data_IF_325908017978
#
_entry.id   IF_325908017978
#
_cell.length_a   1.000
_cell.length_b   1.000
_cell.length_c   1.000
_cell.angle_alpha   90.00
_cell.angle_beta   90.00
_cell.angle_gamma   90.00
#
_symmetry.space_group_name_H-M   'P 1'
#
loop_
_entity.id
_entity.type
_entity.pdbx_description
1 polymer ?
#
# COMPACT_ATOMS: atom_id res chain seq x y z
N UNK A 1 10.56 5.00 -6.29
CA UNK A 1 9.64 4.84 -5.43
C UNK A 1 9.56 5.03 -3.92
N UNK A 2 9.23 5.86 -3.30
CA UNK A 2 9.27 5.56 -1.51
C UNK A 2 7.38 5.47 -1.37
N UNK A 3 7.84 4.53 -0.31
CA UNK A 3 6.31 3.89 0.53
C UNK A 3 6.26 3.24 1.96
N UNK A 4 5.31 3.34 2.53
CA UNK A 4 5.25 1.66 3.48
C UNK A 4 4.35 1.09 3.48
N UNK A 5 4.17 0.17 4.52
CA UNK A 5 3.68 -1.17 4.19
C UNK A 5 3.26 -1.98 2.76
N UNK A 6 4.46 -2.10 2.43
CA UNK A 6 4.41 -2.85 0.88
C UNK A 6 3.74 -4.21 1.07
N UNK A 7 3.23 -4.97 1.88
CA UNK A 7 2.68 -6.05 1.65
C UNK A 7 0.93 -5.28 1.32
N UNK A 8 0.96 -4.38 1.40
CA UNK A 8 -0.71 -3.54 1.34
C UNK A 8 -0.96 -4.03 -0.38
N UNK A 9 -2.36 -4.41 -0.52
CA UNK A 9 -3.01 -4.66 -1.86
C UNK A 9 -2.35 -3.97 -3.06
N UNK A 10 -3.03 -2.67 -2.61
CA UNK A 10 -2.50 -1.30 -3.41
C UNK A 10 -1.62 -1.11 -3.90
N UNK A 11 -0.45 -1.02 -3.11
CA UNK A 11 0.59 -0.92 -2.66
C UNK A 11 1.32 -2.04 -4.21
N UNK A 12 1.30 -3.06 -4.13
CA UNK A 12 1.15 -4.14 -4.96
C UNK A 12 1.03 -4.03 -6.35
N UNK A 13 -0.25 -3.46 -6.27
CA UNK A 13 -0.95 -3.26 -7.63
C UNK A 13 -0.04 -1.66 -8.40
N UNK A 14 0.14 -0.77 -7.62
CA UNK A 14 0.45 0.40 -7.96
C UNK A 14 1.95 0.35 -8.36
N UNK A 15 3.21 -0.76 -7.40
CA UNK A 15 4.27 -1.18 -7.80
C UNK A 15 4.05 -2.28 -9.43
N UNK A 16 3.19 -2.71 -9.59
CA UNK A 16 3.16 -3.67 -11.03
C UNK A 16 2.36 -2.82 -11.97
N UNK A 17 1.70 -1.68 -11.67
CA UNK A 17 1.22 -1.01 -12.77
C UNK A 17 2.39 -0.03 -13.65
N UNK A 18 3.68 0.65 -12.07
CA UNK A 18 4.37 1.24 -12.49
C UNK A 18 5.27 0.08 -13.21
N UNK A 19 6.28 -1.02 -13.05
CA UNK A 19 6.40 -1.49 -13.76
C UNK A 19 6.38 -2.03 -14.83
N UNK A 20 5.22 -1.78 -15.01
CA UNK A 20 4.86 -2.29 -16.43
C UNK A 20 4.70 -1.26 -17.27
N UNK A 21 4.64 -0.20 -16.93
CA UNK A 21 4.62 1.55 -18.15
C UNK A 21 6.38 1.32 -18.27
N UNK A 22 6.76 1.84 -17.15
CA UNK A 22 8.30 1.91 -17.03
C UNK A 22 9.47 1.00 -18.08
N UNK A 23 9.09 -0.19 -18.39
CA UNK A 23 9.57 -1.41 -18.99
C UNK A 23 9.08 -0.67 -20.00
N UNK A 24 8.26 -0.44 -20.42
CA UNK A 24 7.43 0.39 -22.34
C UNK A 24 8.51 1.65 -22.24
N UNK A 25 9.15 1.80 -21.86
CA UNK A 25 9.87 3.42 -21.91
C UNK A 25 11.22 2.97 -21.58
N UNK A 26 11.42 1.79 -21.32
CA UNK A 26 12.64 1.48 -20.56
C UNK A 26 13.70 2.72 -19.45
N UNK A 27 12.35 2.55 -18.47
CA UNK A 27 13.44 3.41 -17.57
C UNK A 27 13.12 1.98 -16.41
N UNK A 28 14.67 2.41 -14.95
CA UNK A 28 14.35 1.69 -13.98
C UNK A 28 13.60 1.64 -12.86
N UNK A 29 12.75 1.20 -12.04
CA UNK A 29 11.81 1.29 -10.76
C UNK A 29 13.02 0.63 -9.60
N UNK A 30 13.30 1.52 -8.80
CA UNK A 30 13.78 1.43 -7.65
C UNK A 30 13.03 1.45 -6.65
N UNK A 31 12.46 0.69 -5.53
CA UNK A 31 11.16 0.76 -4.48
C UNK A 31 11.80 0.93 -3.03
N UNK A 32 12.11 1.95 -2.24
CA UNK A 32 12.56 1.82 -0.98
C UNK A 32 10.65 1.69 -0.55
N UNK A 33 10.97 0.64 0.73
CA UNK A 33 9.89 0.30 1.06
C UNK A 33 10.34 -0.24 2.79
N UNK A 34 9.29 0.28 3.44
CA UNK A 34 8.76 -0.65 5.19
C UNK A 34 7.75 -1.40 5.05
N UNK A 35 8.30 -2.93 5.68
CA UNK A 35 7.14 -3.48 6.51
C UNK A 35 6.05 -3.16 7.25
N UNK A 36 6.48 -1.87 7.85
CA UNK A 36 5.49 -1.69 8.98
C UNK A 36 4.61 -0.02 8.81
N UNK A 37 3.90 0.02 8.96
CA UNK A 37 3.37 2.14 9.15
C UNK A 37 4.04 3.08 9.59
N UNK A 38 4.78 3.80 9.19
CA UNK A 38 5.57 4.65 10.30
C UNK A 38 4.98 5.55 11.49
N UNK A 39 3.95 5.25 11.47
CA UNK A 39 2.97 6.21 11.97
C UNK A 39 3.21 6.48 13.85
N UNK A 40 3.48 5.46 14.31
CA UNK A 40 3.44 5.50 15.64
C UNK A 40 5.37 5.54 15.82
N UNK A 41 5.95 6.28 14.98
CA UNK A 41 7.58 6.51 15.30
C UNK A 41 8.28 5.67 16.05
N UNK A 42 7.88 4.41 16.18
CA UNK A 42 8.27 3.47 17.10
C UNK A 42 10.12 2.99 16.96
N UNK A 43 10.93 2.80 17.60
CA UNK A 43 12.41 2.25 17.48
C UNK A 43 12.36 1.40 16.42
N UNK A 44 11.81 0.42 15.81
CA UNK A 44 11.64 -0.29 14.74
C UNK A 44 11.21 0.37 13.97
N UNK A 45 10.24 1.69 13.54
CA UNK A 45 10.00 2.25 12.33
C UNK A 45 10.85 3.51 12.44
N UNK A 46 11.55 3.87 13.35
CA UNK A 46 12.97 4.80 12.61
C UNK A 46 14.12 3.66 12.30
N UNK A 47 14.16 2.46 12.62
CA UNK A 47 14.92 1.42 11.63
C UNK A 47 14.92 1.54 10.45
N UNK A 48 13.57 0.65 10.35
CA UNK A 48 13.03 0.89 9.25
C UNK A 48 12.97 1.94 7.93
N UNK A 49 12.48 2.61 8.81
CA UNK A 49 13.10 4.38 7.89
C UNK A 49 14.22 4.32 7.35
N UNK A 50 14.98 3.93 7.72
CA UNK A 50 16.34 4.32 7.06
C UNK A 50 16.62 3.28 5.76
N UNK A 51 16.06 3.07 5.26
CA UNK A 51 15.39 2.48 4.13
C UNK A 51 16.00 3.92 2.68
N UNK A 52 14.87 4.46 3.12
CA UNK A 52 15.08 5.71 2.69
C UNK A 52 16.09 6.72 2.12
N UNK A 53 17.29 5.98 3.51
CA UNK A 53 18.78 7.00 3.27
C UNK A 53 19.41 6.16 1.88
N UNK A 54 19.02 5.40 1.60
CA UNK A 54 19.81 4.09 0.60
C UNK A 54 19.45 5.02 -0.63
N UNK A 55 18.45 5.98 -0.43
CA UNK A 55 18.16 6.46 -2.47
C UNK A 55 19.60 7.40 -2.49
N UNK A 56 20.11 6.72 -3.42
CA UNK A 56 21.31 7.24 -4.49
C UNK A 56 20.76 8.28 -5.77
N UNK A 57 20.73 9.86 -5.27
CA UNK A 57 20.38 11.02 -6.03
C UNK A 57 21.17 11.03 -7.25
N UNK A 58 22.07 10.55 -7.34
CA UNK A 58 23.16 10.92 -8.24
C UNK A 58 22.69 9.97 -9.63
N UNK A 59 22.04 9.20 -9.41
CA UNK A 59 21.97 8.33 -10.39
C UNK A 59 20.21 8.07 -10.31
N UNK A 60 19.15 9.69 -9.35
CA UNK A 60 18.12 9.15 -9.23
C UNK A 60 17.59 9.98 -10.49
N UNK A 61 16.43 9.97 -11.53
CA UNK A 61 15.60 11.17 -12.15
C UNK A 61 14.88 11.66 -11.86
N UNK A 62 13.51 10.92 -11.09
CA UNK A 62 12.78 11.53 -10.05
C UNK A 62 12.53 10.22 -8.98
N UNK A 63 11.97 10.86 -7.85
CA UNK A 63 11.40 10.43 -6.99
C UNK A 63 9.96 10.53 -6.35
N UNK A 64 9.11 9.75 -5.99
CA UNK A 64 7.94 9.20 -6.47
C UNK A 64 7.52 8.76 -4.75
N UNK A 65 6.60 9.65 -4.22
CA UNK A 65 6.53 9.61 -2.67
C UNK A 65 4.80 8.94 -2.89
N UNK A 66 4.63 8.09 -2.20
CA UNK A 66 2.99 7.65 -2.10
C UNK A 66 2.96 7.96 -0.21
N UNK A 67 2.70 9.14 0.05
CA UNK A 67 2.66 9.88 1.18
C UNK A 67 1.70 9.47 2.07
N UNK A 68 0.23 9.29 1.43
CA UNK A 68 -0.85 8.59 2.19
C UNK A 68 0.12 7.60 2.50
N UNK A 69 0.68 6.35 2.66
CA UNK A 69 1.47 5.74 3.19
C UNK A 69 2.28 5.89 4.20
N UNK A 70 3.43 6.43 3.88
CA UNK A 70 4.54 6.74 4.79
C UNK A 70 4.03 7.98 5.90
N UNK A 71 3.14 8.19 6.37
CA UNK A 71 2.26 8.42 7.84
C UNK A 71 3.27 9.87 8.09
N UNK A 72 4.47 9.81 7.94
CA UNK A 72 5.39 10.97 8.75
C UNK A 72 6.17 11.53 8.12
N UNK A 73 5.64 13.06 8.56
CA UNK A 73 6.21 14.28 7.76
C UNK A 73 7.79 14.21 7.57
N UNK A 74 8.65 14.85 8.57
CA UNK A 74 9.36 13.98 9.01
C UNK A 74 10.67 13.77 7.99
N UNK A 75 10.21 12.40 7.80
CA UNK A 75 10.49 11.12 6.75
C UNK A 75 10.44 12.12 5.34
N UNK A 76 8.94 12.29 4.91
CA UNK A 76 8.53 13.11 3.55
C UNK A 76 9.41 13.92 3.57
N UNK A 77 9.58 15.31 4.71
CA UNK A 77 10.24 16.46 4.41
C UNK A 77 12.00 16.29 4.08
N UNK A 78 12.53 15.28 4.79
CA UNK A 78 14.19 15.00 4.45
C UNK A 78 14.18 13.90 3.09
N UNK A 79 13.39 13.28 2.65
CA UNK A 79 13.42 13.31 1.18
C UNK A 79 13.66 14.09 -0.01
N UNK A 80 12.38 15.10 0.11
CA UNK A 80 12.33 16.07 -0.33
C UNK A 80 13.13 17.55 -0.24
N UNK A 81 14.04 17.44 0.74
CA UNK A 81 15.35 18.25 0.99
C UNK A 81 16.18 17.75 0.25
N UNK A 82 16.78 16.79 0.42
CA UNK A 82 17.68 15.77 -0.41
C UNK A 82 17.77 15.78 -2.08
N UNK A 83 16.52 15.38 -2.29
CA UNK A 83 15.65 15.62 -4.19
C UNK A 83 16.27 17.39 -4.10
N UNK A 84 16.03 18.51 -3.65
CA UNK A 84 16.00 19.30 -3.41
C UNK A 84 17.55 19.86 -3.56
N UNK A 85 18.25 19.54 -2.57
CA UNK A 85 19.58 19.54 -3.03
C UNK A 85 20.59 18.97 -4.05
N UNK A 86 19.98 17.81 -4.78
CA UNK A 86 20.15 17.23 -6.14
C UNK A 86 19.08 17.73 -7.67
N UNK A 87 18.47 18.73 -7.55
CA UNK A 87 17.25 19.35 -8.30
C UNK A 87 17.03 18.15 -8.98
N UNK A 88 16.60 16.75 -7.86
CA UNK A 88 15.84 15.76 -8.43
C UNK A 88 13.93 16.36 -8.51
N UNK A 89 13.18 16.18 -9.27
CA UNK A 89 11.64 15.98 -9.37
C UNK A 89 11.38 15.23 -8.09
N UNK A 90 10.29 15.73 -7.42
CA UNK A 90 9.40 14.84 -6.77
C UNK A 90 8.08 15.15 -7.34
N UNK A 91 7.63 13.77 -7.03
CA UNK A 91 6.40 13.70 -7.09
C UNK A 91 5.79 12.73 -5.98
N UNK A 92 4.61 13.24 -5.92
CA UNK A 92 3.64 13.32 -4.50
C UNK A 92 2.67 12.05 -5.41
N UNK A 93 2.34 10.78 -5.05
CA UNK A 93 1.22 10.00 -5.35
C UNK A 93 0.24 9.81 -3.68
N UNK A 94 -0.94 9.68 -4.57
CA UNK A 94 -2.01 9.58 -3.18
C UNK A 94 -2.52 10.34 -2.28
N UNK A 95 -1.62 11.59 -1.89
CA UNK A 95 -1.52 13.06 -1.16
C UNK A 95 -2.22 13.93 -1.07
N UNK A 96 -2.24 14.99 -0.34
CA UNK A 96 -2.67 15.89 -0.43
C UNK A 96 -1.41 16.71 -1.38
N UNK A 97 -1.56 17.96 -2.31
CA UNK A 97 -0.66 18.83 -2.76
C UNK A 97 0.18 19.82 -2.08
N UNK A 98 1.56 19.42 -1.77
CA UNK A 98 2.40 20.33 -1.29
C UNK A 98 3.38 20.95 -2.16
N UNK A 99 2.67 21.75 -3.00
CA UNK A 99 3.44 22.99 -4.20
C UNK A 99 4.59 22.04 -4.65
N UNK A 100 4.49 20.72 -5.14
CA UNK A 100 5.23 19.78 -5.88
C UNK A 100 3.93 19.30 -7.16
N UNK A 101 4.77 18.58 -7.89
CA UNK A 101 3.72 17.47 -8.57
C UNK A 101 2.99 16.58 -8.18
N UNK A 102 1.86 16.55 -8.60
CA UNK A 102 1.00 15.71 -7.73
C UNK A 102 -0.27 15.06 -8.22
N UNK A 103 -0.50 13.86 -7.93
CA UNK A 103 -1.49 12.80 -8.22
C UNK A 103 -2.19 12.64 -7.30
N UNK A 104 -3.69 12.52 -7.34
CA UNK A 104 -4.78 12.23 -6.09
C UNK A 104 -5.98 11.51 -7.03
N UNK A 105 -6.89 10.88 -6.41
CA UNK A 105 -7.65 10.25 -6.58
C UNK A 105 -8.97 11.41 -6.42
N UNK A 106 -10.51 12.19 -6.72
CA UNK A 106 -11.14 12.67 -6.20
C UNK A 106 -12.16 11.80 -5.57
N UNK A 107 -11.38 11.58 -4.25
CA UNK A 107 -12.49 10.56 -3.82
C UNK A 107 -13.54 11.38 -2.77
N UNK A 108 -14.00 13.05 -2.68
CA UNK A 108 -14.80 13.58 -3.12
C UNK A 108 -15.96 13.26 -4.50
N UNK A 109 -15.93 13.13 -5.39
CA UNK A 109 -16.87 12.81 -6.71
C UNK A 109 -17.09 11.94 -6.65
N UNK A 110 -16.19 10.89 -6.64
CA UNK A 110 -16.02 9.46 -6.33
C UNK A 110 -17.18 8.95 -5.45
N UNK A 111 -17.24 9.08 -3.77
CA UNK A 111 -18.08 8.89 -3.44
C UNK A 111 -19.21 9.65 -3.11
N UNK A 112 -19.42 10.81 -3.60
CA UNK A 112 -20.51 11.40 -4.49
C UNK A 112 -21.25 10.78 -5.23
N UNK A 113 -20.35 10.01 -6.61
CA UNK A 113 -22.06 9.38 -7.56
C UNK A 113 -21.76 8.13 -6.61
N UNK A 114 -21.12 7.43 -5.88
CA UNK A 114 -22.15 6.05 -4.85
C UNK A 114 -23.23 6.22 -4.05
N UNK A 115 -23.26 7.54 -3.70
CA UNK A 115 -24.74 7.79 -2.95
C UNK A 115 -25.45 8.63 -4.13
N UNK A 116 -25.39 9.33 -4.79
CA UNK A 116 -26.21 9.85 -6.62
C UNK A 116 -26.72 8.42 -6.99
N UNK A 117 -26.09 7.46 -6.89
CA UNK A 117 -26.24 5.88 -8.06
C UNK A 117 -27.72 5.63 -6.28
N UNK A 118 -27.40 5.52 -5.64
CA UNK A 118 -28.51 4.53 -4.49
C UNK A 118 -29.36 5.82 -4.29
N UNK A 119 -29.82 7.24 -4.90
CA UNK A 119 -30.48 7.64 -4.54
C UNK A 119 -31.26 7.64 -6.07
N UNK A 120 -30.41 8.35 -6.87
CA UNK A 120 -31.17 8.32 -8.35
C UNK A 120 -31.99 6.86 -9.24
N UNK A 121 -30.74 6.14 -9.23
CA UNK A 121 -31.05 4.94 -9.81
C UNK A 121 -32.39 3.70 -9.14
N UNK A 122 -31.62 4.02 -7.65
CA UNK A 122 -32.94 2.81 -6.99
C UNK A 122 -34.13 3.57 -6.14
N UNK A 123 -34.11 4.75 -6.29
CA UNK A 123 -34.97 6.08 -5.46
C UNK A 123 -35.18 5.91 -3.84
N UNK A 124 -33.96 5.45 -2.95
CA UNK A 124 -33.61 5.27 -2.15
C UNK A 124 -33.69 6.45 -1.28
N UNK A 125 -34.31 6.81 -0.61
CA UNK A 125 -34.19 8.20 0.44
C UNK A 125 -33.77 8.09 2.28
N UNK A 126 -34.60 6.93 2.40
CA UNK A 126 -33.89 6.60 4.09
C UNK A 126 -32.29 5.87 4.11
N UNK A 127 -31.33 6.86 4.16
CA UNK A 127 -29.75 6.30 4.10
C UNK A 127 -29.43 6.36 5.78
N UNK A 128 -28.17 5.64 5.54
CA UNK A 128 -27.77 5.81 6.94
C UNK A 128 -26.27 5.45 6.69
N UNK A 129 -25.20 6.54 7.10
CA UNK A 129 -23.82 6.36 6.46
C UNK A 129 -22.93 6.22 7.46
N UNK A 130 -22.00 4.92 7.12
CA UNK A 130 -21.24 4.20 8.47
C UNK A 130 -20.06 4.92 7.99
N UNK A 131 -19.54 6.01 8.23
CA UNK A 131 -18.40 7.06 8.74
C UNK A 131 -17.27 6.07 9.06
N UNK A 132 -15.58 6.72 8.78
CA UNK A 132 -14.63 6.22 9.42
C UNK A 132 -14.30 6.36 10.59
N UNK A 133 -13.15 7.16 11.21
CA UNK A 133 -12.74 7.51 12.18
C UNK A 133 -12.78 8.79 12.49
N UNK A 134 -13.88 9.36 13.84
CA UNK A 134 -14.76 10.49 14.03
C UNK A 134 -13.35 11.42 14.23
N UNK A 135 -13.45 12.33 13.50
CA UNK A 135 -12.32 13.35 13.40
C UNK A 135 -11.02 13.51 12.49
N UNK A 136 -11.16 12.18 11.75
CA UNK A 136 -10.22 12.31 10.35
C UNK A 136 -10.52 12.56 9.86
N UNK A 137 -9.71 13.30 8.98
CA UNK A 137 -9.87 14.01 7.84
C UNK A 137 -10.38 13.21 6.67
N UNK A 138 -10.04 12.28 6.24
CA UNK A 138 -10.85 11.18 5.31
C UNK A 138 -12.31 10.83 5.74
N UNK A 139 -12.64 10.57 6.76
CA UNK A 139 -13.83 10.63 7.25
C UNK A 139 -14.43 11.70 7.33
N UNK A 140 -14.19 12.78 8.11
CA UNK A 140 -15.03 13.84 8.25
C UNK A 140 -15.55 14.74 6.56
N UNK A 141 -14.20 14.65 5.58
CA UNK A 141 -14.38 14.92 4.05
C UNK A 141 -15.66 14.02 3.88
N UNK A 142 -15.49 12.46 3.83
CA UNK A 142 -17.10 11.72 3.34
C UNK A 142 -18.37 12.16 3.92
N UNK A 143 -18.65 12.60 5.28
CA UNK A 143 -19.52 12.80 5.80
C UNK A 143 -19.91 14.34 4.99
N UNK A 144 -18.58 15.18 5.01
CA UNK A 144 -19.77 16.06 4.34
C UNK A 144 -20.34 16.15 2.60
N UNK A 145 -19.33 15.12 2.17
CA UNK A 145 -20.03 14.96 0.75
C UNK A 145 -21.59 14.29 1.16
N UNK A 146 -21.62 13.32 1.97
CA UNK A 146 -22.91 12.63 2.57
C UNK A 146 -23.81 14.06 2.19
N UNK A 147 -23.68 15.04 3.22
CA UNK A 147 -24.78 16.10 3.48
C UNK A 147 -24.49 16.55 2.75
N UNK A 148 -23.81 17.31 1.49
CA UNK A 148 -23.70 18.14 0.47
C UNK A 148 -24.76 16.92 -0.63
N UNK A 149 -24.81 16.08 -0.70
CA UNK A 149 -25.50 15.21 -2.04
C UNK A 149 -27.15 14.94 -1.09
N UNK A 150 -26.92 14.71 0.35
CA UNK A 150 -28.40 14.78 0.87
C UNK A 150 -29.02 15.69 -0.04
N UNK A 151 -28.15 17.21 0.58
CA UNK A 151 -28.94 18.37 0.09
C UNK A 151 -29.26 18.78 -1.59
N UNK A 152 -28.44 18.21 -1.81
CA UNK A 152 -28.68 18.99 -3.56
C UNK A 152 -30.21 17.50 -4.09
N UNK A 153 -30.72 16.48 -3.17
CA UNK A 153 -31.34 15.99 -3.59
C UNK A 153 -32.65 16.00 -2.52
N UNK A 154 -32.51 16.89 -2.24
CA UNK A 154 -33.96 17.48 -0.97
C UNK A 154 -34.00 16.74 0.01
N UNK A 155 -33.30 16.18 0.76
CA UNK A 155 -33.22 15.11 1.48
C UNK A 155 -32.81 15.69 2.80
N UNK A 156 -33.48 15.94 4.02
CA UNK A 156 -33.03 16.32 5.04
C UNK A 156 -32.30 15.17 5.80
N UNK A 157 -31.10 16.03 6.31
CA UNK A 157 -29.62 15.27 7.00
C UNK A 157 -29.86 15.78 8.43
N UNK A 158 -29.91 14.72 9.29
CA UNK A 158 -29.89 14.48 10.80
C UNK A 158 -28.77 14.12 11.25
N UNK A 159 -28.09 13.97 12.24
CA UNK A 159 -26.78 13.43 12.91
C UNK A 159 -27.21 12.13 12.66
N UNK A 160 -28.49 11.95 13.38
CA UNK A 160 -28.67 10.18 13.45
C UNK A 160 -28.10 9.30 12.38
N UNK A 161 -28.59 9.68 11.14
CA UNK A 161 -28.22 8.90 9.77
C UNK A 161 -26.63 8.63 10.03
N UNK A 162 -25.82 9.16 10.68
CA UNK A 162 -24.49 8.87 10.84
C UNK A 162 -23.79 8.00 12.10
N UNK A 163 -23.26 7.02 11.93
CA UNK A 163 -22.48 5.85 12.89
C UNK A 163 -20.89 5.74 12.48
N UNK A 164 -20.32 5.64 13.32
CA UNK A 164 -18.71 5.50 12.86
C UNK A 164 -18.02 4.26 13.08
N UNK A 165 -17.56 3.49 12.11
CA UNK A 165 -17.15 2.16 11.85
C UNK A 165 -15.43 1.98 12.54
N UNK A 166 -15.12 3.18 12.47
CA UNK A 166 -13.50 3.17 12.46
C UNK A 166 -12.27 2.35 11.39
N UNK A 167 -13.29 2.40 9.93
CA UNK A 167 -12.54 1.89 9.07
C UNK A 167 -12.06 0.39 9.11
N UNK A 168 -12.90 -0.09 10.56
CA UNK A 168 -12.73 -1.57 10.75
C UNK A 168 -14.12 -2.67 10.80
N UNK A 169 -13.87 -3.25 11.03
CA UNK A 169 -14.91 -4.83 11.18
C UNK A 169 -15.63 -4.67 12.47
N UNK A 170 -15.04 -4.41 13.93
CA UNK A 170 -15.34 -4.76 14.81
C UNK A 170 -16.23 -3.64 15.29
N UNK A 171 -15.56 -1.72 15.18
CA UNK A 171 -16.67 -1.29 15.38
C UNK A 171 -17.82 -1.28 14.55
N UNK A 172 -17.85 -1.43 12.96
CA UNK A 172 -18.69 -1.45 12.23
C UNK A 172 -20.00 -2.34 12.76
N UNK A 173 -19.30 -3.56 13.09
CA UNK A 173 -20.30 -4.69 13.35
C UNK A 173 -21.36 -3.79 14.76
N UNK A 174 -20.60 -3.20 15.95
CA UNK A 174 -21.10 -2.45 16.82
C UNK A 174 -22.07 -1.81 16.73
N UNK A 175 -21.68 -0.59 15.91
CA UNK A 175 -22.83 0.09 15.05
C UNK A 175 -24.21 -0.18 14.55
N UNK A 176 -23.80 -1.63 13.39
CA UNK A 176 -25.12 -2.23 12.81
C UNK A 176 -25.94 -2.89 13.77
N UNK A 177 -24.93 -3.58 14.53
CA UNK A 177 -25.73 -4.22 16.05
C UNK A 177 -26.53 -3.06 16.95
N UNK A 178 -26.28 -1.90 17.19
CA UNK A 178 -27.14 -0.92 17.52
C UNK A 178 -28.30 -0.80 16.90
N UNK A 179 -28.37 -0.31 15.50
CA UNK A 179 -29.29 -0.17 14.69
C UNK A 179 -30.52 -1.27 15.29
N UNK A 180 -29.75 -2.34 14.59
CA UNK A 180 -30.93 -3.71 14.78
C UNK A 180 -31.66 -3.62 16.21
N UNK A 181 -30.59 -3.60 17.44
CA UNK A 181 -31.61 -3.37 18.84
C UNK A 181 -32.58 -2.05 18.87
N UNK A 182 -32.19 -0.90 18.06
CA UNK A 182 -32.82 0.29 18.09
C UNK A 182 -34.57 -0.20 17.44
N UNK A 183 -34.21 -0.85 16.31
CA UNK A 183 -35.43 -0.77 15.52
C UNK A 183 -35.32 0.25 14.21
N UNK A 184 -34.30 0.33 14.21
CA UNK A 184 -33.74 2.06 13.13
C UNK A 184 -32.74 1.09 11.72
N UNK A 185 -33.31 0.13 11.43
CA UNK A 185 -32.85 -0.37 9.82
C UNK A 185 -32.81 0.55 9.38
N UNK A 186 -31.96 1.55 7.97
CA UNK A 186 -32.24 2.03 6.94
C UNK A 186 -32.58 1.44 5.64
N UNK A 187 -33.38 2.01 4.54
CA UNK A 187 -33.65 1.47 3.29
C UNK A 187 -31.90 1.20 2.68
N UNK A 188 -30.78 1.86 2.92
CA UNK A 188 -29.39 1.32 2.46
C UNK A 188 -28.31 1.94 3.58
N UNK A 189 -27.58 1.50 3.50
CA UNK A 189 -26.08 1.72 4.13
C UNK A 189 -25.36 2.08 2.84
N UNK A 190 -23.96 3.42 2.67
CA UNK A 190 -23.43 4.29 2.67
C UNK A 190 -22.24 3.65 3.34
N UNK A 191 -21.31 2.92 3.29
CA UNK A 191 -20.28 2.67 4.09
C UNK A 191 -18.85 3.06 2.96
N UNK A 192 -18.19 4.11 4.28
CA UNK A 192 -16.93 4.86 3.97
C UNK A 192 -16.28 3.70 3.00
N UNK A 193 -16.13 2.76 3.59
CA UNK A 193 -15.00 1.92 3.00
C UNK A 193 -15.51 0.16 2.46
N UNK A 194 -14.66 -0.53 2.23
CA UNK A 194 -15.25 -1.59 1.64
C UNK A 194 -15.24 -2.85 2.66
N UNK A 195 -14.49 -2.80 3.42
CA UNK A 195 -13.96 -3.53 4.51
C UNK A 195 -15.14 -3.50 5.83
N UNK A 196 -15.90 -2.00 5.68
CA UNK A 196 -17.15 -1.79 6.68
C UNK A 196 -18.45 -2.43 5.66
N UNK A 197 -18.52 -2.40 4.50
CA UNK A 197 -19.57 -2.29 3.50
C UNK A 197 -19.35 -4.42 3.60
N UNK A 198 -18.88 -5.35 3.61
CA UNK A 198 -18.84 -6.48 3.75
C UNK A 198 -19.10 -6.61 5.08
N UNK A 199 -18.84 -6.34 6.53
CA UNK A 199 -19.25 -5.96 7.59
C UNK A 199 -20.28 -5.69 7.91
N UNK A 200 -21.23 -4.64 7.40
CA UNK A 200 -22.09 -4.45 7.47
C UNK A 200 -23.52 -5.97 6.56
N UNK A 201 -22.92 -6.41 5.13
CA UNK A 201 -23.83 -7.68 4.97
C UNK A 201 -23.50 -8.39 5.50
N UNK A 202 -22.48 -9.21 6.86
CA UNK A 202 -22.40 -10.08 7.52
C UNK A 202 -23.10 -9.95 8.41
N UNK A 203 -23.01 -8.81 9.26
CA UNK A 203 -24.15 -8.34 10.36
C UNK A 203 -25.55 -8.78 9.81
N UNK A 204 -25.87 -8.13 8.81
CA UNK A 204 -27.35 -8.09 8.21
C UNK A 204 -27.80 -9.81 8.28
N UNK A 205 -27.18 -10.44 7.43
CA UNK A 205 -27.42 -11.60 7.15
C UNK A 205 -27.14 -12.13 8.36
N UNK A 206 -26.63 -12.74 9.22
CA UNK A 206 -26.57 -12.97 10.81
C UNK A 206 -28.08 -12.71 11.07
N UNK A 207 -28.85 -11.42 11.10
CA UNK A 207 -29.71 -11.26 11.81
C UNK A 207 -31.05 -11.62 10.58
N UNK A 208 -30.71 -12.23 9.27
CA UNK A 208 -31.89 -12.61 8.51
C UNK A 208 -32.48 -11.60 7.61
N UNK A 209 -31.52 -10.75 7.93
CA UNK A 209 -32.09 -9.20 6.49
C UNK A 209 -31.03 -9.10 5.41
N UNK A 210 -31.85 -9.33 4.04
CA UNK A 210 -31.57 -9.73 2.95
C UNK A 210 -30.83 -8.16 2.22
N UNK A 211 -30.03 -8.41 1.67
CA UNK A 211 -28.88 -7.53 1.01
C UNK A 211 -28.78 -8.09 -0.87
N UNK A 212 -29.81 -7.31 -1.96
CA UNK A 212 -30.10 -5.92 -1.25
C UNK A 212 -31.55 -5.75 -1.51
N UNK A 213 -32.59 -7.14 -1.08
CA UNK A 213 -33.73 -6.78 -1.40
C UNK A 213 -34.30 -6.65 -0.04
N UNK A 214 -34.05 -5.81 0.53
CA UNK A 214 -34.38 -5.60 2.47
C UNK A 214 -33.55 -4.02 2.30
N UNK A 215 -32.64 -4.18 2.17
CA UNK A 215 -31.84 -3.09 2.16
C UNK A 215 -30.54 -3.26 1.25
N UNK A 216 -29.84 -2.16 0.88
CA UNK A 216 -28.72 -1.69 -0.25
C UNK A 216 -28.07 -1.89 0.63
N UNK A 217 -26.88 -2.37 0.12
CA UNK A 217 -24.87 -1.85 0.75
C UNK A 217 -24.34 -1.09 0.08
N UNK A 218 -23.59 -0.02 -0.01
CA UNK A 218 -22.37 0.49 -1.06
C UNK A 218 -21.30 0.44 -0.18
N UNK A 219 -20.20 0.39 -0.58
CA UNK A 219 -18.72 0.39 0.10
C UNK A 219 -17.74 1.82 -1.22
N UNK A 220 -16.49 1.70 -1.03
CA UNK A 220 -15.67 2.72 -1.45
C UNK A 220 -14.38 2.29 -1.03
N UNK A 221 -13.42 2.59 -2.18
CA UNK A 221 -12.52 1.94 -2.27
C UNK A 221 -12.17 0.87 -3.89
N UNK A 222 -13.02 -0.45 -3.77
CA UNK A 222 -12.77 -0.80 -4.94
C UNK A 222 -11.80 -1.96 -4.44
N UNK A 223 -11.60 -2.21 -3.66
CA UNK A 223 -10.65 -3.12 -3.23
C UNK A 223 -11.01 -5.02 -3.63
N UNK A 224 -9.73 -5.72 -3.68
CA UNK A 224 -10.46 -6.87 -4.37
C UNK A 224 -11.69 -7.66 -3.36
N UNK A 225 -11.44 -8.16 -2.05
CA UNK A 225 -12.61 -8.37 -1.27
C UNK A 225 -13.49 -8.02 -1.95
N UNK A 226 -14.11 -7.24 -2.50
CA UNK A 226 -15.15 -7.00 -2.63
C UNK A 226 -15.86 -8.01 -3.69
N UNK A 227 -15.29 -8.51 -4.93
CA UNK A 227 -15.25 -9.42 -5.79
C UNK A 227 -15.55 -10.82 -5.42
N UNK A 228 -15.65 -10.78 -4.22
CA UNK A 228 -15.45 -12.33 -3.24
C UNK A 228 -16.78 -12.05 -2.57
N UNK A 229 -17.00 -11.16 -2.29
CA UNK A 229 -18.30 -10.80 -1.01
C UNK A 229 -19.67 -11.67 -1.40
N UNK A 230 -20.19 -11.80 -0.76
CA UNK A 230 -22.17 -12.36 -0.98
C UNK A 230 -23.14 -11.52 -0.04
N UNK A 231 -23.55 -11.10 -0.80
CA UNK A 231 -23.53 -10.56 -2.33
C UNK A 231 -22.29 -9.79 -2.38
N UNK A 232 -22.14 -9.71 -3.57
CA UNK A 232 -20.61 -8.60 -4.28
C UNK A 232 -21.01 -7.05 -4.52
N UNK A 233 -20.12 -6.57 -3.41
CA UNK A 233 -20.72 -5.10 -2.66
C UNK A 233 -20.05 -4.38 -4.12
N UNK A 234 -21.78 -3.53 -4.15
CA UNK A 234 -21.72 -1.86 -5.03
C UNK A 234 -20.42 -1.25 -4.42
N UNK A 235 -19.48 -0.45 -5.10
CA UNK A 235 -18.27 -0.03 -4.32
C UNK A 235 -17.78 1.28 -5.45
N UNK A 236 -17.11 2.48 -5.44
CA UNK A 236 -16.26 3.05 -6.12
C UNK A 236 -14.63 2.66 -5.96
N UNK A 237 -14.30 2.41 -7.50
CA UNK A 237 -13.16 1.97 -8.29
C UNK A 237 -11.68 2.93 -7.54
N UNK A 238 -10.74 2.96 -6.73
CA UNK A 238 -9.39 4.05 -6.66
C UNK A 238 -8.26 2.75 -7.25
N UNK A 239 -8.54 3.24 -8.57
CA UNK A 239 -7.26 2.13 -9.41
C UNK A 239 -6.23 2.89 -9.36
N UNK A 240 -5.37 2.12 -8.64
CA UNK A 240 -3.94 2.51 -8.43
C UNK A 240 -3.01 1.57 -9.90
N UNK A 241 -3.36 0.93 -10.90
CA UNK A 241 -3.27 0.87 -12.54
C UNK A 241 -3.20 2.19 -13.19
N UNK A 242 -4.47 3.08 -12.69
CA UNK A 242 -4.36 4.06 -13.35
C UNK A 242 -3.60 5.55 -13.16
N UNK A 243 -3.66 5.26 -11.49
CA UNK A 243 -2.45 6.14 -11.05
C UNK A 243 -1.44 5.87 -11.73
N UNK A 244 -0.30 4.65 -11.82
CA UNK A 244 0.80 4.63 -12.21
C UNK A 244 0.96 4.94 -13.94
N UNK A 245 -0.09 4.73 -14.49
CA UNK A 245 -0.48 5.04 -15.63
C UNK A 245 -0.15 6.95 -15.75
N UNK A 246 -0.69 7.77 -14.97
CA UNK A 246 -0.63 9.06 -15.32
C UNK A 246 0.39 9.31 -14.47
N UNK A 247 0.84 8.97 -13.42
CA UNK A 247 1.87 8.54 -13.02
C UNK A 247 3.63 8.74 -14.39
N UNK A 248 3.66 7.78 -14.74
CA UNK A 248 4.33 7.33 -16.12
C UNK A 248 4.14 8.82 -17.22
N UNK A 249 2.77 9.42 -17.45
CA UNK A 249 2.55 10.37 -18.41
C UNK A 249 3.15 11.31 -17.97
N UNK A 250 3.18 11.28 -16.15
CA UNK A 250 3.59 12.94 -15.81
C UNK A 250 4.97 12.86 -15.91
N UNK A 251 5.98 12.00 -15.76
CA UNK A 251 7.40 12.17 -15.76
C UNK A 251 7.61 11.75 -17.44
N UNK A 252 6.65 11.68 -18.23
CA UNK A 252 7.16 12.12 -19.32
C UNK A 252 7.32 13.17 -19.98
N UNK A 253 6.09 14.16 -19.50
CA UNK A 253 6.05 15.31 -19.68
C UNK A 253 7.27 15.97 -19.19
N UNK A 254 7.47 15.30 -17.36
CA UNK A 254 8.42 15.86 -16.55
C UNK A 254 9.92 16.22 -16.99
N UNK A 255 10.23 15.04 -17.74
CA UNK A 255 11.36 14.77 -18.93
C UNK A 255 11.29 15.38 -20.12
N UNK A 256 10.61 15.77 -20.99
CA UNK A 256 10.43 16.30 -21.71
C UNK A 256 10.62 17.70 -21.73
N UNK A 257 10.84 18.22 -20.49
CA UNK A 257 10.59 20.02 -20.36
C UNK A 257 9.12 20.42 -20.24
N UNK A 258 8.38 20.02 -20.40
CA UNK A 258 6.66 20.38 -20.21
C UNK A 258 6.20 20.57 -18.57
N UNK A 259 6.25 21.58 -18.03
CA UNK A 259 6.47 21.73 -16.67
C UNK A 259 4.73 22.63 -16.43
N UNK A 260 3.90 22.48 -17.38
CA UNK A 260 2.53 23.00 -17.21
C UNK A 260 1.50 22.89 -16.37
N UNK A 261 1.49 21.23 -15.82
CA UNK A 261 0.44 20.97 -14.87
C UNK A 261 1.16 20.13 -13.87
N UNK A 262 0.95 21.22 -12.49
CA UNK A 262 1.56 20.54 -11.26
C UNK A 262 0.36 19.40 -10.45
N UNK A 263 -0.87 19.05 -10.81
CA UNK A 263 -1.65 18.40 -10.06
C UNK A 263 -2.45 17.84 -11.18
N UNK A 264 -2.76 15.86 -10.94
CA UNK A 264 -3.16 15.38 -11.60
C UNK A 264 -4.69 15.06 -10.62
N UNK A 265 -5.69 15.21 -11.16
CA UNK A 265 -7.18 14.27 -9.97
C UNK A 265 -7.58 13.21 -10.96
N UNK A 266 -7.63 12.03 -10.34
CA UNK A 266 -8.18 11.03 -11.36
C UNK A 266 -9.50 10.24 -10.47
N UNK A 267 -10.31 10.82 -11.69
CA UNK A 267 -11.74 10.22 -10.94
C UNK A 267 -11.90 8.21 -10.72
N UNK A 268 -11.97 8.32 -9.15
CA UNK A 268 -12.70 6.63 -9.31
C UNK A 268 -13.75 6.50 -10.10
N UNK A 269 -13.92 5.33 -10.14
CA UNK A 269 -15.04 4.44 -11.13
C UNK A 269 -16.19 3.66 -10.46
N UNK A 270 -17.35 4.25 -10.18
CA UNK A 270 -18.61 3.42 -10.00
C UNK A 270 -18.37 1.66 -10.45
N UNK A 271 -18.83 1.16 -9.63
CA UNK A 271 -18.70 -0.28 -9.83
C UNK A 271 -20.47 -1.30 -9.31
N UNK A 272 -21.14 -0.47 -10.22
CA UNK A 272 -22.51 -1.00 -9.45
C UNK A 272 -22.58 -2.77 -9.43
N UNK A 273 -23.00 -3.55 -8.16
CA UNK A 273 -22.63 -4.81 -8.31
C UNK A 273 -24.13 -5.27 -7.68
N UNK A 274 -24.66 -6.22 -7.02
CA UNK A 274 -25.24 -7.05 -5.97
C UNK A 274 -25.89 -6.78 -5.19
N UNK A 275 -24.91 -6.07 -4.23
CA UNK A 275 -25.40 -5.74 -2.74
C UNK A 275 -26.32 -4.21 -3.17
N UNK A 276 -26.24 -3.57 -4.24
CA UNK A 276 -27.53 -2.57 -4.72
C UNK A 276 -28.49 -3.23 -5.98
N UNK A 277 -29.02 -4.22 -6.09
CA UNK A 277 -29.60 -5.02 -7.07
C UNK A 277 -29.22 -4.82 -8.57
N UNK A 278 -27.94 -3.88 -8.50
CA UNK A 278 -27.70 -4.19 -10.13
C UNK A 278 -26.93 -5.30 -10.63
N UNK A 279 -27.13 -6.05 -11.73
CA UNK A 279 -26.79 -7.03 -12.08
C UNK A 279 -25.65 -7.32 -12.21
N UNK A 280 -24.48 -7.94 -11.63
CA UNK A 280 -23.06 -8.42 -12.25
C UNK A 280 -23.34 -8.79 -13.46
N UNK A 281 -22.12 -8.49 -14.59
CA UNK A 281 -21.96 -8.89 -15.66
C UNK A 281 -21.14 -10.02 -16.10
N UNK A 282 -20.63 -10.47 -14.90
CA UNK A 282 -19.92 -11.64 -14.64
C UNK A 282 -20.59 -12.83 -13.49
N UNK A 283 -20.86 -13.92 -13.56
CA UNK A 283 -21.87 -15.07 -13.15
C UNK A 283 -19.98 -15.52 -12.28
N UNK A 284 -20.62 -15.23 -10.37
CA UNK A 284 -19.38 -15.98 -9.96
C UNK A 284 -19.36 -17.48 -10.39
N UNK A 285 -18.23 -18.00 -10.68
CA UNK A 285 -18.13 -19.68 -10.58
C UNK A 285 -17.45 -20.05 -9.24
N UNK A 286 -18.09 -20.66 -8.59
CA UNK A 286 -17.96 -20.56 -7.25
C UNK A 286 -16.76 -22.10 -7.07
N UNK A 287 -16.85 -22.58 -8.07
CA UNK A 287 -15.94 -23.74 -7.67
C UNK A 287 -14.44 -23.22 -8.16
N UNK A 288 -14.26 -21.73 -8.78
CA UNK A 288 -13.58 -21.31 -9.58
C UNK A 288 -12.29 -20.53 -7.92
N UNK A 289 -13.95 -19.78 -7.90
CA UNK A 289 -13.27 -19.00 -6.18
C UNK A 289 -12.90 -19.60 -5.16
N UNK A 290 -13.73 -20.68 -4.76
CA UNK A 290 -13.52 -21.64 -3.82
C UNK A 290 -11.78 -22.18 -3.89
N UNK A 291 -11.62 -22.80 -5.00
CA UNK A 291 -10.14 -23.05 -5.48
C UNK A 291 -9.02 -22.02 -5.25
N UNK A 292 -9.43 -20.53 -5.47
CA UNK A 292 -8.78 -19.47 -5.17
C UNK A 292 -8.36 -19.24 -4.12
N UNK A 293 -9.48 -19.38 -3.53
CA UNK A 293 -9.34 -19.06 -1.53
C UNK A 293 -8.44 -19.99 -0.48
N UNK A 294 -8.89 -21.47 -1.48
CA UNK A 294 -7.89 -23.15 -0.46
C UNK A 294 -6.75 -22.05 -1.29
N UNK A 295 -6.49 -22.11 -2.55
CA UNK A 295 -4.88 -22.01 -2.75
C UNK A 295 -4.14 -20.89 -2.15
N UNK A 296 -5.15 -19.53 -2.22
CA UNK A 296 -4.29 -18.27 -1.38
C UNK A 296 -4.09 -18.62 0.37
N UNK A 297 -5.49 -19.68 0.93
CA UNK A 297 -4.88 -20.31 2.16
C UNK A 297 -3.85 -21.14 2.18
N UNK A 298 -3.06 -22.16 1.34
CA UNK A 298 -1.98 -23.09 1.40
C UNK A 298 -1.15 -22.34 1.04
N UNK A 299 -1.19 -21.15 0.00
CA UNK A 299 -0.21 -20.76 0.32
C UNK A 299 0.88 -20.04 1.48
N UNK A 300 -0.16 -19.42 2.07
CA UNK A 300 0.02 -18.85 3.22
C UNK A 300 0.18 -19.35 3.99
N UNK A 301 -0.17 -20.79 4.25
CA UNK A 301 0.13 -21.47 5.41
C UNK A 301 1.98 -22.04 4.86
N UNK A 302 2.25 -22.93 4.07
CA UNK A 302 3.69 -22.82 3.44
C UNK A 302 4.27 -21.98 3.75
N UNK A 303 3.96 -20.96 3.02
CA UNK A 303 4.89 -19.24 3.48
C UNK A 303 5.43 -19.24 5.22
N UNK A 304 4.08 -19.08 6.00
CA UNK A 304 4.54 -19.05 7.41
C UNK A 304 5.07 -20.32 7.95
N UNK A 305 4.92 -21.33 7.42
CA UNK A 305 5.86 -22.60 7.94
C UNK A 305 7.22 -22.85 7.65
N UNK A 306 7.42 -21.86 6.09
CA UNK A 306 8.94 -21.85 5.46
C UNK A 306 9.41 -20.43 6.22
N UNK A 307 8.64 -19.55 6.77
CA UNK A 307 9.36 -18.68 7.53
C UNK A 307 9.93 -19.16 8.95
N UNK A 308 8.65 -19.65 9.70
CA UNK A 308 9.21 -20.29 10.93
C UNK A 308 10.35 -21.57 10.51
N UNK A 309 10.61 -21.74 9.64
CA UNK A 309 11.59 -23.05 9.13
C UNK A 309 12.60 -22.47 9.40
N UNK A 310 12.89 -21.14 8.53
CA UNK A 310 14.18 -20.16 8.33
C UNK A 310 14.64 -19.77 9.85
N UNK A 311 13.39 -18.78 10.65
CA UNK A 311 13.61 -18.66 12.14
C UNK A 311 14.43 -19.26 12.65
N UNK A 312 13.98 -20.38 12.61
CA UNK A 312 14.55 -21.37 13.69
C UNK A 312 15.98 -21.94 13.17
N UNK A 313 16.27 -22.55 11.67
CA UNK A 313 17.69 -22.50 11.52
C UNK A 313 18.45 -21.21 11.94
N UNK A 314 18.06 -20.15 11.38
CA UNK A 314 19.14 -18.85 11.80
C UNK A 314 19.41 -18.39 13.35
N UNK A 315 18.45 -19.41 14.24
CA UNK A 315 18.45 -19.17 16.01
C UNK A 315 19.84 -20.45 15.84
N UNK A 316 20.46 -20.92 15.14
CA UNK A 316 21.22 -22.44 15.18
C UNK A 316 22.56 -22.05 15.01
N UNK A 317 22.57 -20.51 14.15
CA UNK A 317 24.16 -20.37 13.28
C UNK A 317 25.42 -19.76 14.17
N UNK A 318 25.81 -19.76 14.17
CA UNK A 318 27.28 -19.66 14.88
C UNK A 318 28.23 -18.35 14.75
N UNK A 319 27.72 -18.05 13.42
CA UNK A 319 28.41 -16.65 12.42
C UNK A 319 27.58 -16.38 11.46
N UNK A 320 28.19 -15.57 10.46
CA UNK A 320 27.40 -14.32 9.76
C UNK A 320 27.32 -15.30 8.28
N UNK A 321 28.64 -16.27 8.12
CA UNK A 321 28.49 -17.18 6.95
C UNK A 321 27.28 -18.13 6.97
N UNK A 322 27.35 -18.99 7.71
CA UNK A 322 26.37 -19.93 8.29
C UNK A 322 24.82 -19.48 7.85
N UNK A 323 24.53 -17.63 8.44
CA UNK A 323 23.28 -17.19 8.02
C UNK A 323 23.31 -17.03 6.90
N UNK A 324 23.77 -16.71 6.10
CA UNK A 324 24.06 -16.66 4.61
C UNK A 324 23.84 -18.03 3.71
N UNK A 325 24.56 -19.12 4.41
CA UNK A 325 24.21 -20.43 3.56
C UNK A 325 22.78 -21.18 4.05
N UNK A 326 22.19 -20.26 5.35
CA UNK A 326 20.61 -20.96 4.84
C UNK A 326 19.78 -20.33 4.86
N UNK A 327 20.33 -19.20 4.26
CA UNK A 327 19.44 -17.91 3.23
C UNK A 327 19.32 -18.76 1.62
N UNK A 328 20.60 -19.04 1.29
CA UNK A 328 20.48 -19.40 -0.01
C UNK A 328 20.31 -21.02 -0.09
N UNK A 329 20.39 -22.01 0.62
CA UNK A 329 19.36 -23.28 0.54
C UNK A 329 18.00 -23.13 0.27
N UNK A 330 17.14 -22.07 0.51
CA UNK A 330 15.94 -21.69 1.61
C UNK A 330 15.27 -21.54 -0.24
N UNK A 331 14.37 -22.87 -0.71
CA UNK A 331 14.21 -22.28 -1.99
C UNK A 331 13.45 -21.60 -2.33
N UNK A 332 12.62 -20.68 -1.23
CA UNK A 332 11.93 -19.86 -1.33
C UNK A 332 12.29 -18.47 -1.34
N UNK A 333 14.20 -18.71 -1.48
CA UNK A 333 14.50 -16.60 -1.44
C UNK A 333 15.16 -17.04 -3.00
N UNK A 334 14.41 -16.29 -4.06
CA UNK A 334 15.16 -16.19 -5.47
C UNK A 334 15.36 -14.87 -5.53
N UNK A 335 16.36 -14.12 -6.16
CA UNK A 335 16.91 -13.16 -6.72
C UNK A 335 16.98 -11.78 -5.42
N UNK A 336 17.34 -12.24 -4.21
CA UNK A 336 18.17 -11.81 -3.40
C UNK A 336 19.35 -11.56 -3.22
N UNK A 337 19.65 -9.56 -2.80
CA UNK A 337 21.11 -9.48 -2.33
C UNK A 337 20.69 -9.31 -1.54
N UNK A 338 21.64 -9.60 -0.27
CA UNK A 338 21.98 -9.24 1.11
C UNK A 338 23.69 -8.22 1.29
N UNK A 339 23.35 -7.05 1.72
CA UNK A 339 24.05 -6.04 1.92
C UNK A 339 24.36 -5.55 3.53
N UNK A 340 25.43 -5.59 4.54
CA UNK A 340 25.60 -5.57 5.49
C UNK A 340 26.66 -4.12 5.30
N UNK A 341 26.53 -3.40 6.81
CA UNK A 341 27.78 -2.26 7.38
C UNK A 341 29.08 -2.93 7.96
N UNK A 342 29.68 -2.02 8.02
CA UNK A 342 31.41 -3.28 8.08
C UNK A 342 31.47 -3.46 10.33
N UNK A 343 30.11 -3.14 10.51
CA UNK A 343 30.28 -3.23 12.12
C UNK A 343 29.58 -4.74 12.07
N UNK A 344 28.83 -4.69 11.07
CA UNK A 344 28.05 -6.63 11.19
C UNK A 344 29.31 -7.57 10.81
N UNK A 345 30.30 -6.85 10.09
CA UNK A 345 31.33 -7.79 9.82
C UNK A 345 32.36 -8.19 10.36
N UNK A 346 33.05 -6.86 11.23
CA UNK A 346 34.13 -6.46 11.84
C UNK A 346 33.87 -6.35 13.22
N UNK A 347 34.39 -7.37 14.18
CA UNK A 347 33.97 -7.37 15.50
C UNK A 347 34.69 -6.48 15.91
N UNK A 348 35.79 -5.60 15.76
CA UNK A 348 36.56 -4.87 16.19
C UNK A 348 35.88 -3.27 16.45
N UNK A 349 34.83 -3.27 15.41
CA UNK A 349 34.28 -2.48 15.02
C UNK A 349 33.35 -2.24 16.42
N UNK A 350 32.83 -0.95 17.37
CA UNK A 350 32.09 -0.82 18.45
C UNK A 350 30.68 -0.32 17.76
N UNK A 351 30.09 -0.78 17.99
CA UNK A 351 28.39 -0.83 17.14
C UNK A 351 27.77 0.44 17.73
N UNK A 352 28.30 1.08 19.05
CA UNK A 352 27.97 1.96 20.07
C UNK A 352 28.33 3.59 19.68
N UNK A 353 29.82 3.83 18.75
CA UNK A 353 30.53 4.86 18.68
C UNK A 353 29.74 5.00 16.88
N UNK A 354 29.06 4.18 16.02
CA UNK A 354 28.56 4.73 14.78
C UNK A 354 27.36 4.77 13.99
N UNK A 355 26.47 4.81 15.60
CA UNK A 355 25.02 5.01 15.53
C UNK A 355 25.07 6.56 14.39
N UNK A 356 25.41 7.41 14.70
CA UNK A 356 25.80 8.63 13.78
C UNK A 356 25.54 8.65 12.34
N UNK A 357 26.20 7.21 12.09
CA UNK A 357 26.76 7.48 10.12
C UNK A 357 25.99 6.24 9.34
N UNK A 358 24.31 6.11 9.86
CA UNK A 358 23.85 5.66 9.33
C UNK A 358 23.90 5.72 7.43
N UNK A 359 24.35 4.45 6.98
CA UNK A 359 24.99 3.57 5.38
C UNK A 359 25.96 5.05 5.20
N UNK A 360 26.30 6.11 5.95
CA UNK A 360 27.23 6.76 5.47
C UNK A 360 28.83 6.56 5.44
N UNK A 361 29.28 5.00 5.74
CA UNK A 361 30.40 4.48 5.11
C UNK A 361 30.57 4.62 3.69
N UNK A 362 32.07 4.99 3.18
CA UNK A 362 32.61 4.53 1.64
C UNK A 362 32.14 2.93 0.97
N UNK A 363 32.47 1.87 2.72
CA UNK A 363 32.34 0.28 2.07
C UNK A 363 30.64 0.01 2.66
N UNK A 364 30.64 -0.94 1.25
CA UNK A 364 29.61 -2.17 2.31
C UNK A 364 29.82 -3.38 2.30
N UNK A 365 29.42 -4.81 2.57
CA UNK A 365 29.85 -5.71 2.15
C UNK A 365 28.56 -6.50 1.66
N UNK A 366 28.97 -6.64 0.24
CA UNK A 366 27.92 -7.81 -0.56
C UNK A 366 27.84 -9.39 0.68
N UNK A 367 26.89 -9.43 1.50
CA UNK A 367 27.19 -11.06 2.32
C UNK A 367 27.03 -12.09 1.52
N UNK A 368 25.37 -11.64 0.29
CA UNK A 368 25.39 -12.62 -0.77
C UNK A 368 24.51 -12.17 -1.77
N UNK A 369 24.23 -13.03 -2.96
CA UNK A 369 23.55 -12.49 -4.13
C UNK A 369 23.16 -13.61 -4.27
N UNK A 370 21.75 -14.24 -4.54
CA UNK A 370 21.39 -15.52 -4.95
C UNK A 370 21.77 -16.04 -6.55
N UNK A 371 21.69 -14.83 -7.48
CA UNK A 371 21.85 -14.74 -8.83
C UNK A 371 22.82 -15.11 -9.10
N UNK A 372 24.02 -14.74 -8.78
CA UNK A 372 25.57 -14.61 -9.04
C UNK A 372 26.57 -15.79 -8.76
N UNK A 373 26.26 -16.30 -7.29
CA UNK A 373 27.61 -16.72 -6.98
C UNK A 373 27.08 -17.17 -5.34
N UNK A 374 27.82 -18.74 -4.95
CA UNK A 374 27.72 -19.27 -4.14
C UNK A 374 28.36 -19.28 -3.06
N UNK A 375 29.42 -18.05 -2.95
CA UNK A 375 30.43 -17.60 -1.95
C UNK A 375 29.69 -16.56 -1.07
N UNK A 376 29.84 -17.56 0.09
CA UNK A 376 29.49 -16.75 1.32
C UNK A 376 30.67 -16.17 2.20
N UNK A 377 31.02 -15.41 1.74
CA UNK A 377 32.27 -14.88 1.96
C UNK A 377 31.81 -12.90 1.48
N UNK A 378 31.87 -12.20 2.89
CA UNK A 378 31.71 -11.01 2.49
C UNK A 378 32.57 -10.00 1.25
N UNK A 379 32.08 -9.77 0.81
CA UNK A 379 32.83 -8.88 -0.22
C UNK A 379 32.44 -7.43 -0.68
N UNK A 380 33.35 -6.82 0.30
CA UNK A 380 33.22 -5.44 0.26
C UNK A 380 33.06 -4.20 -1.08
N UNK A 381 32.33 -3.80 -1.34
CA UNK A 381 32.31 -2.32 -2.12
C UNK A 381 31.92 -1.23 -2.30
N UNK A 382 32.09 -0.26 -3.07
CA UNK A 382 32.19 0.95 -2.98
C UNK A 382 30.12 1.74 -3.01
N UNK A 383 30.02 2.29 -1.78
CA UNK A 383 28.29 2.45 -1.91
C UNK A 383 27.71 3.06 -2.55
N UNK A 384 28.33 4.06 -3.70
CA UNK A 384 27.88 4.32 -5.01
C UNK A 384 27.62 3.16 -5.50
N UNK A 385 27.95 2.04 -5.78
CA UNK A 385 27.46 0.88 -6.62
C UNK A 385 26.09 0.54 -6.24
N UNK A 386 25.66 0.92 -4.91
CA UNK A 386 24.28 -0.17 -4.69
C UNK A 386 24.82 -1.33 -4.10
N UNK A 387 24.86 -2.22 -4.95
CA UNK A 387 25.33 -3.78 -5.19
C UNK A 387 26.59 -3.96 -6.40
N UNK A 388 27.23 -5.12 -6.18
CA UNK A 388 28.28 -5.14 -7.74
C UNK A 388 27.87 -5.36 -8.71
N UNK A 389 26.79 -6.00 -8.61
CA UNK A 389 25.98 -6.58 -9.90
C UNK A 389 24.60 -5.72 -10.46
N UNK A 390 24.31 -4.17 -9.92
CA UNK A 390 23.50 -3.54 -9.79
C UNK A 390 22.91 -3.15 -11.35
N UNK A 391 24.09 -2.97 -12.81
CA UNK A 391 24.08 -3.05 -14.03
C UNK A 391 23.81 -4.06 -14.36
N UNK A 392 23.85 -5.02 -14.18
CA UNK A 392 23.24 -6.40 -15.15
C UNK A 392 21.30 -6.55 -15.16
N UNK A 393 21.32 -5.84 -13.37
CA UNK A 393 19.92 -6.02 -13.39
C UNK A 393 19.31 -4.88 -13.56
N UNK A 394 19.92 -3.22 -13.29
CA UNK A 394 19.16 -2.42 -14.49
C UNK A 394 18.65 -2.58 -15.72
N UNK A 395 19.82 -3.61 -16.67
CA UNK A 395 19.97 -3.32 -18.61
C UNK A 395 18.45 -4.26 -18.10
N UNK A 396 18.15 -5.51 -17.30
CA UNK A 396 16.89 -6.25 -17.49
C UNK A 396 15.81 -5.75 -17.09
N UNK A 397 15.64 -4.39 -16.82
CA UNK A 397 14.79 -3.33 -16.52
C UNK A 397 13.51 -4.01 -15.71
N UNK A 398 14.23 -4.93 -14.51
CA UNK A 398 13.34 -5.71 -13.15
C UNK A 398 13.56 -4.76 -12.33
N UNK A 399 11.78 -4.45 -11.47
CA UNK A 399 12.10 -3.34 -10.36
C UNK A 399 12.84 -4.06 -9.20
N UNK A 400 13.15 -3.72 -8.51
CA UNK A 400 14.28 -3.48 -7.32
C UNK A 400 13.43 -2.74 -5.87
N UNK A 401 13.41 -3.72 -4.94
CA UNK A 401 12.63 -3.63 -3.39
C UNK A 401 13.76 -3.26 -2.62
N UNK A 402 13.51 -2.46 -2.08
CA UNK A 402 14.75 -2.60 -0.82
C UNK A 402 13.80 -2.38 0.51
N UNK A 403 14.38 -3.24 1.85
CA UNK A 403 14.22 -3.27 3.25
C UNK A 403 15.43 -3.08 3.86
N UNK A 404 15.36 -1.68 4.67
CA UNK A 404 16.42 -1.96 5.80
C UNK A 404 16.59 -3.23 6.68
N UNK A 405 17.65 -3.55 7.26
CA UNK A 405 18.08 -4.83 7.90
C UNK A 405 18.84 -3.45 9.28
N UNK A 406 17.45 -3.48 10.43
CA UNK A 406 17.95 -2.96 11.59
C UNK A 406 17.70 -3.57 13.05
N UNK A 407 18.24 -3.24 13.99
CA UNK A 407 17.98 -3.84 15.30
C UNK A 407 17.57 -2.61 15.72
N UNK A 408 16.25 -2.47 16.13
CA UNK A 408 15.40 -1.12 16.76
C UNK A 408 16.03 -0.01 15.80
N UNK A 409 16.69 1.02 15.86
CA UNK A 409 16.68 2.49 15.35
C UNK A 409 18.10 2.15 14.59
N UNK A 410 18.96 1.08 14.75
CA UNK A 410 20.15 0.91 14.12
C UNK A 410 20.00 -0.11 13.05
N UNK A 411 20.33 0.96 11.62
CA UNK A 411 20.24 0.02 10.96
C UNK A 411 21.65 -0.73 10.55
N UNK A 412 21.77 -1.88 10.13
CA UNK A 412 22.85 -2.99 10.18
C UNK A 412 23.04 -2.95 8.40
N UNK A 413 22.42 -2.90 7.94
CA UNK A 413 22.46 -3.25 6.37
C UNK A 413 21.05 -2.89 5.53
N UNK A 414 21.19 -3.82 4.63
CA UNK A 414 19.86 -3.56 3.93
C UNK A 414 19.66 -5.07 2.91
N UNK A 415 18.46 -5.50 2.79
CA UNK A 415 18.11 -6.42 1.73
C UNK A 415 17.15 -6.10 0.22
N UNK A 416 17.78 -6.19 -0.81
CA UNK A 416 17.17 -5.89 -2.28
C UNK A 416 16.72 -7.26 -2.93
N UNK A 417 15.28 -7.15 -3.15
CA UNK A 417 14.75 -8.40 -3.94
C UNK A 417 14.52 -7.84 -5.33
N UNK A 418 14.42 -8.79 -6.23
CA UNK A 418 13.81 -8.42 -7.74
C UNK A 418 12.59 -8.62 -7.52
N UNK A 419 10.77 -7.55 -7.60
CA UNK A 419 9.94 -7.57 -7.67
C UNK A 419 9.22 -8.58 -9.05
N UNK A 420 8.73 -9.26 -8.90
CA UNK A 420 8.01 -10.28 -10.15
C UNK A 420 6.78 -10.77 -9.87
#
# INVERSE_FOLDING_TARGET
>A
LCLSKVNDEVNHDYIMGLSTFFEKRNWNLFVYATCTDLFWNTPEDRGESAVFSLINYDITDAVIILDEKIKSTVIIDSIVRKCSEKNTPVIFAGGMPKGHYSLEFDYEEGFAEVIRHVIDDHGVTDLHMIAGIKGNDFSESRIAVFKKVLSEKGIEFSDNMVSYGDFWSVPTETAVNKLIDEDRLPEAFICANDTMAVTVCGVLADNNVRVPEDIIVTGFDGVEAIKFSVPKITSCLCSYDDMARETAALLDKLFGGDMTDSRVLITPRLLPSESCGCHCTEPINTSLYLNEVNNRYYRFQEESFALNKIAARIQMCLNIEEVAQKFNRAQYFYNMVCVLTPECIDESIDPAKHCEKKYAEDKLYQLFNTDVDNAYKPRAFDRNEIFPQIKWVMDKKIPLIFFAINFMDNPMGYVCFHFN
#
